data_IF_608097998514
#
_entry.id   IF_608097998514
#
_cell.length_a   1.000
_cell.length_b   1.000
_cell.length_c   1.000
_cell.angle_alpha   90.00
_cell.angle_beta   90.00
_cell.angle_gamma   90.00
#
_symmetry.space_group_name_H-M   'P 1'
#
loop_
_entity.id
_entity.type
_entity.pdbx_description
1 polymer ?
#
# COMPACT_ATOMS: atom_id res chain seq x y z
N UNK A 1 -0.78 -18.79 -0.24
CA UNK A 1 0.12 -18.24 0.82
C UNK A 1 -0.64 -16.76 1.25
N UNK A 2 -0.89 -16.03 2.31
CA UNK A 2 -1.47 -15.20 2.67
C UNK A 2 -0.11 -14.00 2.74
N UNK A 3 0.21 -12.83 1.69
CA UNK A 3 0.94 -12.42 2.39
C UNK A 3 0.29 -11.03 3.24
N UNK A 4 0.50 -11.00 4.28
CA UNK A 4 -0.03 -9.60 5.52
C UNK A 4 0.98 -8.54 4.89
N UNK A 5 0.36 -7.58 4.62
CA UNK A 5 1.19 -6.30 4.13
C UNK A 5 1.10 -5.30 5.97
N UNK A 6 2.52 -4.87 6.18
CA UNK A 6 2.82 -4.41 7.35
C UNK A 6 2.79 -2.77 7.07
N UNK A 7 2.42 -2.13 6.25
CA UNK A 7 2.53 -1.29 6.16
C UNK A 7 1.59 -0.62 4.74
N UNK A 8 1.70 0.68 4.33
CA UNK A 8 1.48 1.18 3.08
C UNK A 8 1.91 2.28 2.61
N UNK A 9 2.05 2.96 1.73
CA UNK A 9 2.06 4.48 1.57
C UNK A 9 1.31 5.09 0.15
N UNK A 10 1.32 6.02 0.14
CA UNK A 10 -0.05 6.84 -0.61
C UNK A 10 0.37 8.18 -1.33
N UNK A 11 0.25 8.34 -2.93
CA UNK A 11 0.82 9.22 -3.27
C UNK A 11 -0.28 10.04 -4.50
N UNK A 12 -0.66 11.13 -4.78
CA UNK A 12 -1.41 11.81 -5.89
C UNK A 12 -0.65 11.94 -7.00
N UNK A 13 -0.68 11.30 -8.14
CA UNK A 13 -0.18 11.54 -9.37
C UNK A 13 -1.45 13.06 -9.68
N UNK A 14 -0.92 14.55 -9.83
CA UNK A 14 -1.05 15.59 -9.78
C UNK A 14 -1.64 15.71 -11.76
N UNK A 15 -0.58 15.22 -12.35
CA UNK A 15 -1.27 15.33 -14.20
C UNK A 15 -1.94 14.30 -14.60
N UNK A 16 -2.33 13.11 -13.85
CA UNK A 16 -3.38 11.91 -14.39
C UNK A 16 -4.59 12.45 -13.31
N UNK A 17 -3.95 12.98 -11.96
CA UNK A 17 -5.10 12.70 -11.14
C UNK A 17 -5.81 11.54 -10.73
N UNK A 18 -4.32 11.21 -10.04
CA UNK A 18 -4.13 9.44 -10.04
C UNK A 18 -4.15 9.26 -8.57
N UNK A 19 -4.88 8.57 -7.56
CA UNK A 19 -4.38 7.77 -6.32
C UNK A 19 -3.50 6.51 -6.25
N UNK A 20 -2.42 6.49 -5.91
CA UNK A 20 -1.57 5.76 -5.80
C UNK A 20 -1.55 5.38 -4.43
N UNK A 21 -1.63 3.96 -3.90
CA UNK A 21 -1.79 3.36 -2.94
C UNK A 21 -0.67 1.90 -2.96
N UNK A 22 0.92 1.76 -2.04
CA UNK A 22 1.58 0.75 -2.44
C UNK A 22 1.36 -0.03 -0.95
N UNK A 23 1.78 -0.89 -0.79
CA UNK A 23 1.41 -2.33 0.51
C UNK A 23 2.68 -2.46 0.08
N UNK A 24 2.96 -2.70 1.86
CA UNK A 24 4.47 -2.59 1.84
C UNK A 24 5.15 -4.10 2.79
N UNK A 25 5.50 -5.13 2.87
CA UNK A 25 6.56 -6.02 3.50
C UNK A 25 7.43 -5.99 4.01
N UNK A 26 7.49 -6.34 5.26
CA UNK A 26 9.19 -5.92 6.30
C UNK A 26 9.21 -7.43 5.92
N UNK A 27 10.19 -7.92 5.20
CA UNK A 27 10.48 -9.61 5.04
C UNK A 27 11.88 -9.42 5.33
N UNK A 28 12.20 -10.41 6.60
CA UNK A 28 13.09 -10.71 7.23
C UNK A 28 14.20 -11.39 5.88
N UNK A 29 15.33 -10.59 5.80
CA UNK A 29 16.63 -11.15 5.05
C UNK A 29 17.71 -12.48 5.61
N UNK A 30 17.23 -13.88 4.97
CA UNK A 30 17.46 -15.35 5.64
C UNK A 30 18.96 -15.07 5.21
N UNK A 31 19.77 -14.06 5.54
CA UNK A 31 21.05 -14.54 4.77
C UNK A 31 22.30 -14.42 6.17
N UNK A 32 23.07 -15.77 6.70
CA UNK A 32 23.65 -16.05 7.36
C UNK A 32 24.40 -14.98 8.32
N UNK A 33 24.73 -13.73 8.06
CA UNK A 33 25.43 -12.57 8.65
C UNK A 33 24.74 -11.79 8.98
N UNK A 34 23.21 -11.24 8.58
CA UNK A 34 22.94 -10.13 9.15
C UNK A 34 21.67 -10.34 9.32
N UNK A 35 20.86 -9.87 10.49
CA UNK A 35 19.35 -10.02 10.99
C UNK A 35 19.08 -8.66 9.95
N UNK A 36 19.14 -8.33 8.77
CA UNK A 36 18.44 -7.59 7.85
C UNK A 36 17.19 -7.69 7.84
N UNK A 37 16.51 -6.57 7.59
CA UNK A 37 15.23 -6.53 7.23
C UNK A 37 14.71 -5.35 6.15
N UNK A 38 14.33 -6.15 4.71
CA UNK A 38 13.99 -5.71 3.61
C UNK A 38 12.62 -5.03 3.63
N UNK A 39 12.20 -3.89 3.34
CA UNK A 39 10.90 -3.38 2.61
C UNK A 39 10.65 -3.46 1.48
N UNK A 40 9.37 -4.16 1.24
CA UNK A 40 9.34 -4.92 -0.05
C UNK A 40 7.90 -4.03 -0.66
N UNK A 41 7.75 -4.04 -1.65
CA UNK A 41 6.62 -3.54 -2.61
C UNK A 41 5.71 -4.89 -2.65
N UNK A 42 4.70 -5.21 -2.39
CA UNK A 42 3.49 -6.18 -2.65
C UNK A 42 3.00 -6.43 -3.80
N UNK A 43 2.32 -5.00 -3.97
CA UNK A 43 1.23 -4.75 -4.39
C UNK A 43 1.00 -3.52 -4.81
N UNK A 44 0.39 -2.80 -5.58
CA UNK A 44 0.37 -1.22 -5.98
C UNK A 44 -1.39 -1.60 -6.42
N UNK A 45 -2.18 -0.23 -5.77
CA UNK A 45 -3.07 0.06 -6.51
C UNK A 45 -3.14 1.41 -6.94
N UNK A 46 -3.30 1.51 -8.46
CA UNK A 46 -3.47 3.06 -9.17
C UNK A 46 -5.36 3.36 -9.11
N UNK A 47 -5.64 4.29 -8.69
CA UNK A 47 -7.21 4.53 -8.61
C UNK A 47 -7.46 6.33 -9.34
N UNK A 48 -8.41 6.42 -10.25
CA UNK A 48 -8.60 7.58 -11.11
C UNK A 48 -9.51 8.43 -9.76
N UNK A 49 -9.61 9.62 -9.57
CA UNK A 49 -9.91 10.21 -8.44
C UNK A 49 -11.59 10.05 -7.80
N UNK A 50 -12.56 9.27 -8.84
CA UNK A 50 -13.88 8.99 -8.28
C UNK A 50 -14.08 7.67 -7.65
N UNK A 51 -13.21 6.59 -8.09
CA UNK A 51 -12.86 5.47 -7.68
C UNK A 51 -12.16 5.30 -6.39
N UNK A 52 -11.05 6.43 -5.78
CA UNK A 52 -10.20 6.96 -4.79
C UNK A 52 -11.60 7.17 -3.57
N UNK A 53 -12.58 8.49 -4.46
CA UNK A 53 -13.71 9.39 -3.21
C UNK A 53 -14.61 7.95 -2.94
N UNK A 54 -15.18 7.28 -3.90
CA UNK A 54 -15.55 5.89 -3.05
C UNK A 54 -15.35 5.21 -2.16
N UNK A 55 -13.77 4.94 -2.50
CA UNK A 55 -13.37 4.43 -1.24
C UNK A 55 -13.34 4.96 -0.30
N UNK A 56 -12.66 6.57 0.12
CA UNK A 56 -13.04 6.98 0.94
C UNK A 56 -14.00 7.14 2.05
N UNK A 57 -15.37 7.22 1.10
CA UNK A 57 -16.70 6.61 1.19
C UNK A 57 -17.15 5.64 2.14
N UNK A 58 -16.64 4.27 1.50
CA UNK A 58 -16.96 3.58 2.30
C UNK A 58 -16.30 3.14 3.29
N UNK A 59 -15.04 3.57 3.48
CA UNK A 59 -13.91 3.39 4.34
C UNK A 59 -14.47 4.20 5.77
N UNK A 60 -15.14 5.25 5.41
CA UNK A 60 -15.73 6.51 6.58
C UNK A 60 -16.88 5.76 7.08
N UNK A 61 -17.99 4.98 6.22
CA UNK A 61 -18.94 4.59 6.94
C UNK A 61 -18.70 3.20 8.05
N UNK A 62 -17.21 2.86 7.37
CA UNK A 62 -16.99 1.34 8.12
C UNK A 62 -15.98 1.97 9.99
N UNK A 63 -16.32 3.43 9.75
CA UNK A 63 -15.05 3.61 11.37
C UNK A 63 -16.27 4.30 11.68
N UNK A 64 -17.39 4.94 11.25
CA UNK A 64 -18.48 4.98 12.16
C UNK A 64 -19.35 3.96 13.09
#
# INVERSE_FOLDING_TARGET
>A
MLQYANGFSCAMDPEKGELIIKFLQQCPDFDEENNNVSVEEISTIVMGRVTAQKLLDGLSEMLE
#
